data_IF_785597586504
#
_entry.id   IF_785597586504
#
_cell.length_a   1.000
_cell.length_b   1.000
_cell.length_c   1.000
_cell.angle_alpha   90.00
_cell.angle_beta   90.00
_cell.angle_gamma   90.00
#
_symmetry.space_group_name_H-M   'P 1'
#
loop_
_entity.id
_entity.type
_entity.pdbx_description
1 polymer ?
#
# COMPACT_ATOMS: atom_id res chain seq x y z
N UNK A 1 -15.29 6.43 17.49
CA UNK A 1 -14.26 5.35 18.19
C UNK A 1 -14.76 3.85 17.09
N UNK A 2 -15.39 3.56 16.51
CA UNK A 2 -15.61 2.10 15.65
C UNK A 2 -14.96 2.33 14.61
N UNK A 3 -14.88 3.36 13.97
CA UNK A 3 -14.34 3.68 12.68
C UNK A 3 -12.71 3.41 12.57
N UNK A 4 -12.01 4.05 13.95
CA UNK A 4 -10.38 3.89 14.11
C UNK A 4 -10.41 2.37 14.21
N UNK A 5 -11.23 1.90 14.55
CA UNK A 5 -10.95 -0.02 15.51
C UNK A 5 -10.41 -0.60 13.70
N UNK A 6 -11.94 0.14 12.95
CA UNK A 6 -11.75 -0.65 11.36
C UNK A 6 -10.45 -0.61 11.27
N UNK A 7 -10.12 1.07 10.62
CA UNK A 7 -8.82 1.10 9.88
C UNK A 7 -7.16 0.70 10.52
N UNK A 8 -7.72 0.45 12.20
CA UNK A 8 -6.33 -0.41 12.82
C UNK A 8 -6.20 -1.74 11.91
N UNK A 9 -7.72 -2.69 11.70
CA UNK A 9 -7.30 -3.65 11.47
C UNK A 9 -6.91 -3.69 10.21
N UNK A 10 -7.76 -2.83 9.57
CA UNK A 10 -6.85 -2.71 7.56
C UNK A 10 -5.41 -2.35 7.85
N UNK A 11 -5.26 -1.71 8.84
CA UNK A 11 -3.27 -1.77 8.80
C UNK A 11 -2.85 -2.85 9.02
N UNK A 12 -3.02 -3.52 10.00
CA UNK A 12 -3.08 -4.93 10.18
C UNK A 12 -2.99 -5.73 8.58
N UNK A 13 -4.04 -5.93 8.29
CA UNK A 13 -4.15 -6.72 6.96
C UNK A 13 -3.57 -5.90 5.63
N UNK A 14 -2.90 -5.24 5.45
CA UNK A 14 -2.51 -3.98 4.84
C UNK A 14 -0.31 -4.65 5.10
N UNK A 15 -0.48 -5.03 6.14
CA UNK A 15 0.97 -5.87 6.37
C UNK A 15 1.18 -7.05 6.25
N UNK A 16 0.14 -8.06 6.57
CA UNK A 16 -0.37 -9.45 7.01
C UNK A 16 -0.18 -10.03 5.65
N UNK A 17 -1.11 -9.98 4.53
CA UNK A 17 -1.30 -10.56 3.45
C UNK A 17 0.14 -9.98 2.47
N UNK A 18 0.22 -8.55 2.02
CA UNK A 18 1.56 -8.41 1.44
C UNK A 18 2.69 -9.19 1.46
N UNK A 19 2.90 -9.15 2.84
CA UNK A 19 4.26 -10.04 3.66
C UNK A 19 4.05 -11.31 3.61
N UNK A 20 2.85 -11.95 3.42
CA UNK A 20 2.57 -13.49 3.46
C UNK A 20 2.83 -13.51 2.42
N UNK A 21 2.30 -12.94 1.50
CA UNK A 21 2.96 -13.63 -0.42
C UNK A 21 4.48 -13.32 -0.54
N UNK A 22 4.69 -12.29 -0.17
CA UNK A 22 6.12 -12.11 -0.31
C UNK A 22 7.15 -13.76 0.25
N UNK A 23 6.74 -13.55 1.82
CA UNK A 23 7.74 -15.46 2.29
C UNK A 23 7.03 -15.95 1.09
N UNK A 24 6.08 -16.53 0.88
CA UNK A 24 5.78 -17.63 -0.47
C UNK A 24 6.56 -17.53 -1.27
N UNK A 25 6.57 -16.20 -2.06
CA UNK A 25 7.69 -15.83 -3.42
C UNK A 25 8.76 -15.52 -3.03
N UNK A 26 9.15 -15.58 -1.91
CA UNK A 26 11.19 -15.80 -1.59
C UNK A 26 11.14 -17.58 -1.27
N UNK A 27 10.40 -18.26 -0.52
CA UNK A 27 10.52 -19.68 -0.60
C UNK A 27 10.41 -20.58 -1.85
N UNK A 28 9.72 -19.57 -2.70
CA UNK A 28 9.87 -20.26 -4.31
C UNK A 28 11.20 -20.92 -4.88
N UNK A 29 10.87 -21.21 -6.18
CA UNK A 29 12.29 -21.71 -6.70
C UNK A 29 13.28 -20.49 -7.45
N UNK A 30 12.64 -19.66 -7.36
CA UNK A 30 13.23 -18.48 -8.04
C UNK A 30 13.00 -17.00 -7.39
N UNK A 31 13.43 -16.31 -6.51
CA UNK A 31 13.31 -15.07 -5.63
C UNK A 31 14.19 -13.99 -6.78
N UNK A 32 13.61 -14.15 -7.37
CA UNK A 32 14.40 -12.39 -8.50
C UNK A 32 12.93 -12.06 -8.50
N UNK A 33 13.86 -10.58 -8.67
CA UNK A 33 12.97 -9.25 -9.02
C UNK A 33 12.27 -9.13 -10.15
N UNK A 34 13.55 -9.57 -11.37
CA UNK A 34 12.71 -9.80 -12.40
C UNK A 34 11.54 -11.02 -12.90
N UNK A 35 12.01 -12.39 -12.11
CA UNK A 35 10.61 -13.07 -11.94
C UNK A 35 9.29 -12.30 -11.42
N UNK A 36 9.63 -11.86 -10.38
CA UNK A 36 8.22 -10.98 -9.61
C UNK A 36 7.89 -10.09 -10.72
N UNK A 37 8.67 -9.63 -11.46
CA UNK A 37 8.13 -8.48 -12.40
C UNK A 37 7.48 -9.06 -13.55
N UNK A 38 7.52 -10.26 -14.37
CA UNK A 38 6.98 -10.88 -15.47
C UNK A 38 6.21 -11.93 -14.68
N UNK A 39 5.71 -12.13 -13.55
CA UNK A 39 4.83 -12.51 -12.85
C UNK A 39 3.54 -11.57 -13.16
N UNK A 40 3.67 -10.76 -12.29
CA UNK A 40 3.11 -9.64 -12.05
C UNK A 40 2.17 -9.25 -13.69
N UNK A 41 2.88 -9.33 -14.35
CA UNK A 41 2.47 -8.80 -16.28
C UNK A 41 2.04 -9.80 -16.78
N UNK A 42 2.44 -11.37 -16.44
CA UNK A 42 2.30 -12.80 -17.07
C UNK A 42 1.14 -12.39 -17.70
N UNK A 43 -0.36 -12.07 -16.97
CA UNK A 43 -1.78 -12.30 -17.85
C UNK A 43 -2.67 -10.88 -17.63
N UNK A 44 -3.43 -10.48 -18.83
CA UNK A 44 -3.85 -10.08 -18.54
C UNK A 44 -4.82 -8.91 -17.90
N UNK A 45 -5.62 -10.17 -16.55
CA UNK A 45 -6.18 -10.04 -15.15
C UNK A 45 -5.51 -9.46 -14.14
N UNK A 46 -4.31 -10.08 -14.07
CA UNK A 46 -2.89 -9.54 -13.23
C UNK A 46 -2.17 -8.40 -13.51
N UNK A 47 -2.04 -8.06 -15.03
CA UNK A 47 -2.08 -6.79 -14.77
C UNK A 47 -2.89 -5.73 -14.83
N UNK A 48 -3.61 -5.93 -15.37
CA UNK A 48 -5.16 -4.74 -15.01
C UNK A 48 -5.33 -4.59 -13.50
N UNK A 49 -5.03 -5.53 -12.62
CA UNK A 49 -4.85 -5.21 -10.98
C UNK A 49 -3.80 -4.69 -10.87
N UNK A 50 -2.83 -4.70 -11.15
CA UNK A 50 -1.68 -4.06 -10.89
C UNK A 50 -1.73 -2.50 -11.74
N UNK A 51 -1.86 -2.59 -12.83
CA UNK A 51 -2.29 -0.74 -13.34
C UNK A 51 -3.33 -0.08 -11.92
N UNK A 52 -4.60 -0.79 -12.08
CA UNK A 52 -5.55 -0.08 -10.83
C UNK A 52 -4.87 0.08 -9.11
N UNK A 53 -4.02 -0.88 -8.91
CA UNK A 53 -3.45 -0.54 -7.63
C UNK A 53 -2.27 0.65 -7.76
N UNK A 54 -1.70 0.69 -9.01
CA UNK A 54 -0.46 1.46 -9.57
C UNK A 54 -1.22 3.18 -9.99
N UNK A 55 -2.47 2.98 -10.70
CA UNK A 55 -2.93 4.51 -10.38
C UNK A 55 -3.38 5.01 -9.40
N UNK A 56 -3.89 4.14 -8.31
CA UNK A 56 -4.35 4.36 -7.08
C UNK A 56 -2.98 4.98 -5.86
N UNK A 57 -2.22 4.00 -6.58
CA UNK A 57 -0.94 4.51 -5.59
C UNK A 57 -0.62 5.98 -5.67
N UNK A 58 -0.68 6.48 -6.89
CA UNK A 58 0.10 7.80 -7.49
C UNK A 58 -0.77 9.23 -7.33
N UNK A 59 -2.07 8.74 -7.32
CA UNK A 59 -3.31 9.77 -6.72
C UNK A 59 -3.19 9.66 -5.20
N UNK A 60 -2.77 8.61 -4.27
CA UNK A 60 -3.04 8.74 -3.32
C UNK A 60 -1.34 9.61 -2.88
N UNK A 61 -0.28 9.83 -3.22
CA UNK A 61 0.53 10.34 -3.24
C UNK A 61 1.11 11.82 -3.50
N UNK A 62 -0.20 11.74 -4.57
CA UNK A 62 -0.30 12.98 -4.89
C UNK A 62 -1.03 13.95 -4.39
N UNK A 63 -2.21 13.24 -3.46
CA UNK A 63 -2.26 14.16 -2.91
C UNK A 63 -1.90 14.04 -1.38
N UNK A 64 -1.12 13.25 -1.01
CA UNK A 64 -0.11 13.32 0.37
C UNK A 64 0.70 14.79 0.25
N UNK A 65 1.52 14.62 -1.17
CA UNK A 65 2.21 16.07 -1.83
C UNK A 65 1.16 17.24 -1.04
N UNK A 66 0.03 17.35 -2.06
CA UNK A 66 -0.63 18.41 -1.85
C UNK A 66 -1.04 18.62 -0.43
N UNK A 67 -1.15 17.44 0.62
CA UNK A 67 -1.49 18.25 1.95
C UNK A 67 -0.39 18.51 2.71
N UNK A 68 0.51 17.97 2.16
CA UNK A 68 2.17 18.60 2.84
C UNK A 68 2.20 20.07 2.64
N UNK A 69 1.85 20.29 1.56
CA UNK A 69 2.21 21.82 1.23
C UNK A 69 1.58 22.84 2.06
N UNK A 70 -0.26 22.29 1.88
CA UNK A 70 -1.12 22.88 2.15
C UNK A 70 -1.20 23.00 3.92
N UNK A 71 -1.00 21.84 4.48
CA UNK A 71 -1.24 21.87 5.80
C UNK A 71 -0.60 21.52 6.96
N UNK A 72 0.73 21.74 5.81
CA UNK A 72 2.16 21.16 6.84
C UNK A 72 1.95 19.64 7.45
N UNK A 73 1.39 19.10 7.27
CA UNK A 73 1.41 17.58 7.44
C UNK A 73 2.42 16.95 7.65
N UNK A 74 2.76 15.67 8.25
CA UNK A 74 4.29 15.17 8.15
C UNK A 74 4.15 14.08 7.31
N UNK A 75 4.20 13.95 5.69
CA UNK A 75 3.75 12.75 5.32
C UNK A 75 5.07 11.45 5.22
N UNK A 76 6.11 11.83 6.12
CA UNK A 76 7.19 11.28 6.03
C UNK A 76 6.51 9.61 6.65
N UNK A 77 5.96 9.41 7.73
CA UNK A 77 5.27 8.06 8.11
C UNK A 77 4.21 7.57 6.95
N UNK A 78 3.11 8.33 6.51
CA UNK A 78 3.02 7.80 5.56
C UNK A 78 3.47 7.27 3.65
N UNK A 79 5.00 7.64 3.54
CA UNK A 79 5.98 7.43 2.68
C UNK A 79 6.42 6.51 3.30
N UNK A 80 7.14 6.17 4.42
CA UNK A 80 7.52 4.81 5.07
C UNK A 80 6.04 3.66 5.05
N UNK A 81 5.44 3.63 5.26
CA UNK A 81 4.58 2.86 5.09
C UNK A 81 4.02 2.67 3.70
N UNK A 82 3.89 3.32 2.90
CA UNK A 82 3.91 3.00 1.50
C UNK A 82 5.20 2.35 0.67
N UNK A 83 6.21 2.14 1.04
CA UNK A 83 7.09 0.85 0.72
C UNK A 83 6.91 -0.50 1.39
N UNK A 84 5.88 -0.25 2.28
CA UNK A 84 5.34 -1.18 2.91
C UNK A 84 4.24 -1.84 1.69
N UNK A 85 3.40 -1.01 1.35
CA UNK A 85 2.55 -0.98 0.32
C UNK A 85 1.41 0.38 0.07
N UNK A 86 0.76 0.29 -0.61
CA UNK A 86 -0.31 1.31 -0.19
C UNK A 86 -1.49 0.88 0.47
N UNK A 87 -1.95 -0.16 0.30
CA UNK A 87 -2.75 -1.44 1.53
C UNK A 87 -2.42 -1.25 2.73
N UNK A 88 -1.46 -0.63 3.57
CA UNK A 88 -0.87 -0.11 4.94
C UNK A 88 -1.14 1.64 4.86
N UNK A 89 -0.31 2.17 3.80
CA UNK A 89 -0.54 3.64 4.04
C UNK A 89 -1.53 4.45 3.73
N UNK A 90 -2.81 4.08 3.17
CA UNK A 90 -3.72 4.42 2.93
C UNK A 90 -4.73 4.55 4.64
N UNK A 91 -4.99 3.13 4.76
CA UNK A 91 -5.29 3.04 6.14
C UNK A 91 -4.70 3.91 7.57
N UNK A 92 -3.40 3.68 7.25
CA UNK A 92 -2.89 4.31 8.23
C UNK A 92 -3.21 5.98 7.72
N UNK A 93 -3.24 6.72 6.96
CA UNK A 93 -3.76 8.33 6.47
C UNK A 93 -5.18 8.18 7.43
N UNK A 94 -5.88 7.07 6.97
CA UNK A 94 -7.15 7.56 7.30
C UNK A 94 -6.87 7.37 8.98
N UNK A 95 -6.35 6.21 9.52
CA UNK A 95 -6.73 6.00 10.97
C UNK A 95 -6.07 7.42 11.44
N UNK A 96 -4.95 8.12 11.55
CA UNK A 96 -4.54 9.29 12.37
C UNK A 96 -5.50 10.20 12.05
N UNK A 97 -5.79 10.43 10.75
CA UNK A 97 -6.36 12.13 10.23
C UNK A 97 -8.46 11.86 10.60
N UNK A 98 -8.85 10.55 11.08
CA UNK A 98 -10.17 10.08 11.69
C UNK A 98 -10.33 10.84 12.56
N UNK A 99 -10.82 11.97 12.51
CA UNK A 99 -11.62 13.03 13.67
C UNK A 99 -13.06 12.29 13.78
N UNK A 100 -13.42 11.61 14.77
CA UNK A 100 -14.80 10.93 15.52
C UNK A 100 -14.75 10.43 16.76
#
# INVERSE_FOLDING_TARGET
MIMKKVFFVLCVLGVVLPYYQLILFLNGSNPTFEFFISEIYSSSPVSMITWDITIAYISFLSFLIYKRINDGLSIYKYLLASLIGFSLALPLYLYDNYKG
#
